data_IF_727088103404
#
_entry.id   IF_727088103404
#
_cell.length_a   1.000
_cell.length_b   1.000
_cell.length_c   1.000
_cell.angle_alpha   90.00
_cell.angle_beta   90.00
_cell.angle_gamma   90.00
#
_symmetry.space_group_name_H-M   'P 1'
#
loop_
_entity.id
_entity.type
_entity.pdbx_description
1 polymer ?
#
# COMPACT_ATOMS: atom_id res chain seq x y z
N UNK A 1 29.53 6.54 -22.93
CA UNK A 1 28.94 6.12 -22.22
C UNK A 1 28.49 6.64 -21.01
N UNK A 2 27.50 6.12 -20.69
CA UNK A 2 26.55 5.89 -19.19
C UNK A 2 26.98 5.52 -18.48
N UNK A 3 27.81 5.25 -17.28
CA UNK A 3 27.85 4.12 -16.36
C UNK A 3 27.30 3.45 -15.61
N UNK A 4 26.83 1.97 -15.53
CA UNK A 4 25.67 1.37 -14.81
C UNK A 4 25.72 1.82 -13.13
N UNK A 5 24.83 2.80 -12.73
CA UNK A 5 24.38 2.64 -11.60
C UNK A 5 24.07 1.45 -10.99
N UNK A 6 24.77 0.68 -10.13
CA UNK A 6 24.52 -0.94 -9.99
C UNK A 6 23.22 -1.23 -9.50
N UNK A 7 22.38 -1.67 -9.86
CA UNK A 7 21.09 -1.88 -9.38
C UNK A 7 20.62 -2.25 -7.53
N UNK A 8 20.09 -1.53 -7.04
CA UNK A 8 19.82 -1.97 -5.27
C UNK A 8 19.47 -3.39 -5.14
N UNK A 9 20.05 -4.43 -4.12
CA UNK A 9 19.72 -5.28 -4.00
C UNK A 9 17.94 -5.37 -4.21
N UNK A 10 17.28 -6.46 -4.59
CA UNK A 10 15.89 -6.91 -3.54
C UNK A 10 15.80 -6.34 -3.05
N UNK A 11 16.79 -6.78 -1.68
CA UNK A 11 16.48 -6.99 -0.20
C UNK A 11 17.16 -5.52 0.14
N UNK A 12 18.06 -4.75 0.11
CA UNK A 12 18.18 -3.37 0.37
C UNK A 12 16.75 -2.28 -0.26
N UNK A 13 16.53 -2.82 -1.16
CA UNK A 13 15.24 -1.66 -1.88
C UNK A 13 14.01 -2.20 -0.75
N UNK A 14 13.43 -3.68 -0.91
CA UNK A 14 12.75 -3.32 0.19
C UNK A 14 13.06 -3.52 1.69
N UNK A 15 13.87 -3.16 2.22
CA UNK A 15 14.68 -2.90 4.06
C UNK A 15 14.17 -1.57 3.77
N UNK A 16 14.97 -0.10 2.82
CA UNK A 16 15.14 0.97 2.70
C UNK A 16 13.47 1.36 2.48
N UNK A 17 12.65 0.81 1.24
CA UNK A 17 11.11 0.87 1.25
C UNK A 17 10.49 0.55 2.95
N UNK A 18 10.29 -0.10 3.53
CA UNK A 18 10.06 -0.36 4.79
C UNK A 18 10.12 0.48 5.82
N UNK A 19 11.18 0.89 5.79
CA UNK A 19 12.18 1.76 6.88
C UNK A 19 11.64 3.19 6.46
N UNK A 20 11.27 3.44 5.28
CA UNK A 20 10.74 4.92 4.95
C UNK A 20 9.12 4.56 5.15
N UNK A 21 8.25 3.61 4.94
CA UNK A 21 7.27 3.88 5.24
C UNK A 21 6.97 3.59 7.32
N UNK A 22 7.55 2.93 7.96
CA UNK A 22 7.42 3.28 9.56
C UNK A 22 8.35 4.55 9.48
N UNK A 23 8.86 5.71 8.96
CA UNK A 23 9.09 7.07 8.89
C UNK A 23 7.66 7.80 8.28
N UNK A 24 7.31 7.05 7.30
CA UNK A 24 5.64 8.04 7.27
C UNK A 24 4.56 7.51 8.12
N UNK A 25 4.86 7.00 8.81
CA UNK A 25 3.77 5.97 9.54
C UNK A 25 3.12 5.15 9.45
N UNK A 26 3.38 4.90 7.98
CA UNK A 26 2.52 3.98 7.06
C UNK A 26 2.51 2.18 7.20
N UNK A 27 1.30 1.60 7.11
CA UNK A 27 1.52 0.27 7.57
C UNK A 27 2.22 -0.52 6.28
N UNK A 28 3.04 -1.60 5.94
CA UNK A 28 3.74 -1.87 5.22
C UNK A 28 3.15 -3.13 4.38
N UNK A 29 1.92 -3.05 4.17
CA UNK A 29 0.84 -3.79 3.68
C UNK A 29 2.14 -3.87 2.02
N UNK A 30 1.74 -5.41 0.89
CA UNK A 30 2.14 -5.42 0.44
C UNK A 30 2.21 -4.30 -0.77
N UNK A 31 1.28 -4.15 -0.92
CA UNK A 31 1.18 -2.38 -1.94
C UNK A 31 1.71 -1.78 -1.60
N UNK A 32 2.00 -1.03 -0.32
CA UNK A 32 2.52 -0.20 -0.05
C UNK A 32 3.99 -0.24 -0.28
N UNK A 33 5.00 -1.37 0.37
CA UNK A 33 5.81 -2.16 -0.03
C UNK A 33 6.35 -1.84 -1.95
N UNK A 34 5.62 -2.61 -2.52
CA UNK A 34 6.06 -2.58 -3.78
C UNK A 34 6.01 -0.81 -4.91
N UNK A 35 4.99 -0.11 -4.13
CA UNK A 35 4.87 1.22 -4.54
C UNK A 35 5.85 1.97 -3.70
N UNK A 36 6.42 1.86 -2.91
CA UNK A 36 7.58 2.39 -2.34
C UNK A 36 9.12 2.01 -3.04
N UNK A 37 9.35 0.83 -3.02
CA UNK A 37 10.17 0.32 -3.88
C UNK A 37 9.96 0.74 -5.21
N UNK A 38 8.89 0.75 -5.96
CA UNK A 38 9.39 1.52 -6.84
C UNK A 38 9.30 2.89 -7.01
N UNK A 39 9.35 3.44 -6.13
CA UNK A 39 9.22 5.07 -6.04
C UNK A 39 10.61 5.67 -5.75
N UNK A 40 11.29 4.88 -4.93
CA UNK A 40 12.82 4.70 -4.27
C UNK A 40 14.03 4.69 -5.40
N UNK A 41 13.29 3.37 -5.71
CA UNK A 41 14.59 2.72 -6.29
C UNK A 41 14.41 2.40 -7.92
N UNK A 42 13.23 3.02 -8.39
CA UNK A 42 12.74 2.26 -9.75
C UNK A 42 12.00 1.10 -10.15
N UNK A 43 12.53 0.28 -9.24
CA UNK A 43 12.36 -1.13 -9.21
C UNK A 43 10.40 -2.06 -9.11
N UNK A 44 10.21 -2.98 -10.46
CA UNK A 44 9.02 -3.58 -10.54
C UNK A 44 9.28 -5.00 -9.61
N UNK A 45 8.53 -4.72 -8.42
CA UNK A 45 8.86 -6.07 -8.19
C UNK A 45 7.04 -7.00 -8.21
N UNK A 46 7.08 -8.00 -8.05
CA UNK A 46 5.56 -8.89 -7.83
C UNK A 46 5.05 -9.13 -6.60
N UNK A 47 4.26 -9.11 -6.32
CA UNK A 47 3.53 -9.95 -4.69
C UNK A 47 4.39 -11.67 -4.40
N UNK A 48 4.87 -11.97 -5.33
CA UNK A 48 5.57 -13.85 -5.16
C UNK A 48 6.88 -12.73 -4.55
N UNK A 49 7.88 -12.32 -5.37
CA UNK A 49 8.97 -11.72 -5.45
C UNK A 49 8.95 -10.43 -4.17
N UNK A 50 8.24 -10.06 -4.27
CA UNK A 50 8.55 -9.47 -2.72
C UNK A 50 8.35 -10.39 -1.39
N UNK A 51 7.66 -11.66 -1.54
CA UNK A 51 7.18 -12.53 -0.34
C UNK A 51 8.36 -13.41 -0.49
N UNK A 52 9.43 -13.73 -1.33
CA UNK A 52 10.46 -14.38 -1.00
C UNK A 52 11.85 -13.55 -0.70
N UNK A 53 12.37 -12.06 -1.23
CA UNK A 53 12.80 -11.37 -0.83
C UNK A 53 12.54 -11.09 0.82
N UNK A 54 11.42 -11.16 1.14
CA UNK A 54 11.08 -10.77 2.69
C UNK A 54 11.00 -12.66 3.19
N UNK A 55 11.42 -13.68 2.96
CA UNK A 55 11.31 -14.39 3.17
C UNK A 55 13.31 -14.80 3.44
N UNK A 56 13.63 -14.34 2.42
CA UNK A 56 15.09 -14.61 2.47
C UNK A 56 16.08 -13.51 3.41
N UNK A 57 15.39 -12.12 3.54
CA UNK A 57 16.11 -10.95 4.11
C UNK A 57 16.07 -11.45 5.89
N UNK A 58 16.63 -10.82 6.44
CA UNK A 58 16.81 -11.14 7.93
C UNK A 58 16.05 -9.80 8.40
N UNK A 59 15.91 -10.13 9.80
CA UNK A 59 15.25 -9.21 10.28
C UNK A 59 13.59 -8.55 9.63
N UNK A 60 12.96 -9.17 8.29
CA UNK A 60 11.55 -8.96 7.91
C UNK A 60 11.03 -10.10 8.25
N UNK A 61 9.80 -9.66 8.63
CA UNK A 61 8.36 -10.41 9.00
C UNK A 61 7.67 -10.59 8.63
N UNK A 62 7.24 -11.88 7.53
CA UNK A 62 5.93 -11.47 7.47
C UNK A 62 4.57 -12.28 7.69
N UNK A 63 3.57 -10.72 7.83
CA UNK A 63 2.09 -10.68 8.56
C UNK A 63 1.11 -11.22 7.67
N UNK A 64 0.11 -11.67 7.95
CA UNK A 64 -1.58 -11.69 7.44
C UNK A 64 -2.32 -10.52 7.59
N UNK A 65 -2.43 -9.73 7.67
CA UNK A 65 -3.22 -8.23 8.08
C UNK A 65 -4.61 -8.81 8.49
N UNK A 66 -5.21 -8.14 9.56
CA UNK A 66 -6.40 -8.84 10.05
C UNK A 66 -7.77 -8.17 8.87
N UNK A 67 -7.21 -7.06 9.24
CA UNK A 67 -8.22 -6.24 8.01
C UNK A 67 -8.58 -6.56 6.50
N UNK A 68 -7.86 -7.76 6.43
CA UNK A 68 -8.12 -7.79 4.75
C UNK A 68 -8.38 -9.24 4.75
N UNK A 69 -10.05 -9.10 3.57
CA UNK A 69 -11.02 -9.98 3.86
C UNK A 69 -10.55 -11.03 2.54
N UNK A 70 -9.20 -10.69 1.82
CA UNK A 70 -9.13 -11.28 0.66
C UNK A 70 -7.24 -11.77 1.28
N UNK A 71 -7.30 -12.80 1.47
CA UNK A 71 -5.94 -13.90 1.81
C UNK A 71 -5.03 -13.75 0.71
N UNK A 72 -4.86 -13.13 0.02
CA UNK A 72 -3.97 -12.97 -1.01
C UNK A 72 -2.78 -11.98 -0.80
N UNK A 73 -3.28 -10.68 0.48
CA UNK A 73 -2.42 -9.59 0.97
C UNK A 73 -2.05 -9.69 1.65
N UNK A 74 -0.77 -9.16 2.11
CA UNK A 74 0.05 -9.67 3.14
C UNK A 74 0.67 -7.62 3.74
N UNK A 75 1.27 -8.26 5.02
CA UNK A 75 2.42 -7.03 5.05
C UNK A 75 3.72 -7.22 5.34
N UNK A 76 4.53 -6.67 5.29
CA UNK A 76 5.91 -7.16 5.60
C UNK A 76 6.54 -5.97 6.86
N UNK A 77 6.59 -6.77 7.78
CA UNK A 77 6.85 -5.82 8.72
C UNK A 77 8.63 -5.84 9.12
N UNK A 78 8.86 -5.01 9.97
CA UNK A 78 10.53 -5.17 10.44
C UNK A 78 10.61 -5.92 11.99
N UNK A 79 11.40 -6.96 12.01
CA UNK A 79 11.07 -7.62 13.28
C UNK A 79 11.61 -6.68 14.67
N UNK A 80 12.16 -5.91 14.53
CA UNK A 80 12.37 -4.72 15.15
C UNK A 80 12.19 -3.36 14.89
N UNK A 81 10.80 -2.97 15.20
CA UNK A 81 10.64 -1.51 14.92
C UNK A 81 11.28 -0.29 15.42
N UNK A 82 12.09 1.08 14.92
CA UNK A 82 13.45 1.97 15.07
C UNK A 82 11.95 2.02 16.87
N UNK A 83 13.14 2.63 17.39
CA UNK A 83 12.97 3.15 18.75
C UNK A 83 11.89 3.85 18.86
N UNK A 84 11.81 5.61 17.89
CA UNK A 84 10.97 6.37 17.84
C UNK A 84 9.57 5.94 17.30
N UNK A 85 9.51 4.82 16.50
CA UNK A 85 8.18 4.30 15.96
C UNK A 85 7.44 4.34 17.31
N UNK A 86 5.72 4.89 17.13
CA UNK A 86 4.69 5.14 18.01
C UNK A 86 3.41 4.23 17.47
N UNK A 87 3.65 3.37 17.00
CA UNK A 87 2.43 2.34 16.28
C UNK A 87 2.08 3.04 14.40
N UNK A 88 0.93 2.26 13.93
CA UNK A 88 0.34 2.49 12.91
C UNK A 88 -0.96 2.98 12.90
N UNK A 89 -1.43 4.27 12.95
CA UNK A 89 -2.63 4.80 12.51
C UNK A 89 -3.89 3.55 12.61
N UNK A 90 -4.71 2.78 13.15
CA UNK A 90 -5.55 1.88 13.41
C UNK A 90 -6.69 2.20 13.23
N UNK A 91 -7.18 1.85 11.62
CA UNK A 91 -9.07 2.46 10.91
C UNK A 91 -9.71 1.98 11.95
N UNK A 92 -9.99 1.41 13.16
CA UNK A 92 -11.08 1.57 14.30
C UNK A 92 -10.82 3.03 14.75
N UNK A 93 -10.16 4.18 14.59
CA UNK A 93 -9.99 5.76 14.55
C UNK A 93 -10.53 6.22 12.91
N UNK A 94 -10.40 5.97 12.24
CA UNK A 94 -11.11 6.08 10.69
C UNK A 94 -12.32 5.18 10.49
N UNK A 95 -13.32 4.97 11.41
CA UNK A 95 -14.56 4.22 11.12
C UNK A 95 -15.25 5.11 10.59
N UNK A 96 -14.97 6.40 10.30
CA UNK A 96 -15.90 6.97 9.40
C UNK A 96 -16.06 6.79 8.31
N UNK A 97 -15.53 5.74 7.77
CA UNK A 97 -15.47 4.76 6.42
C UNK A 97 -16.91 4.91 6.13
N UNK A 98 -18.33 4.87 7.15
CA UNK A 98 -19.87 5.00 6.39
C UNK A 98 -20.01 5.91 5.99
N UNK A 99 -19.63 7.03 6.15
CA UNK A 99 -19.96 8.56 5.96
C UNK A 99 -19.18 8.40 4.50
N UNK A 100 -17.93 8.24 4.11
CA UNK A 100 -17.59 8.56 2.67
C UNK A 100 -17.99 7.30 2.45
N UNK A 101 -17.85 6.21 2.55
CA UNK A 101 -19.13 5.34 1.41
C UNK A 101 -20.35 5.43 0.98
N UNK A 102 -20.97 6.21 1.70
CA UNK A 102 -22.32 6.67 1.55
C UNK A 102 -22.77 8.22 0.68
N UNK A 103 -22.05 8.63 1.48
CA UNK A 103 -21.48 9.96 0.52
C UNK A 103 -20.95 9.53 -1.27
N UNK A 104 -20.13 8.88 -1.38
CA UNK A 104 -19.70 8.54 -2.50
C UNK A 104 -20.01 7.51 -3.28
N UNK A 105 -21.68 7.12 -2.80
CA UNK A 105 -22.77 6.27 -3.51
C UNK A 105 -23.70 7.04 -3.82
N UNK A 106 -24.31 8.21 -2.95
CA UNK A 106 -24.92 9.31 -2.98
C UNK A 106 -24.80 10.26 -4.27
N UNK A 107 -23.25 10.32 -4.32
CA UNK A 107 -22.40 11.28 -5.27
C UNK A 107 -22.65 10.64 -7.03
N UNK A 108 -22.30 9.16 -6.78
CA UNK A 108 -23.02 8.52 -8.15
C UNK A 108 -24.44 8.29 -8.45
N UNK A 109 -25.04 8.24 -7.41
CA UNK A 109 -26.84 8.14 -7.76
C UNK A 109 -27.14 9.22 -8.03
N UNK A 110 -26.52 11.07 -7.93
CA UNK A 110 -26.83 11.84 -8.36
C UNK A 110 -25.98 12.27 -9.65
N UNK A 111 -25.47 11.65 -10.34
CA UNK A 111 -24.52 11.77 -11.23
C UNK A 111 -25.09 10.90 -12.47
N UNK A 112 -25.11 9.84 -12.17
CA UNK A 112 -26.34 9.01 -12.75
C UNK A 112 -27.73 9.57 -13.52
N UNK A 113 -28.20 10.07 -12.54
CA UNK A 113 -29.77 10.78 -12.60
C UNK A 113 -29.49 12.28 -13.69
N UNK A 114 -28.42 12.86 -13.58
CA UNK A 114 -28.07 13.99 -14.18
C UNK A 114 -28.12 13.80 -15.82
N UNK A 115 -27.27 12.40 -16.14
CA UNK A 115 -27.05 11.70 -17.24
C UNK A 115 -28.15 11.46 -17.68
N UNK A 116 -28.79 10.52 -17.16
CA UNK A 116 -30.56 9.94 -17.49
C UNK A 116 -31.39 11.18 -17.92
N UNK A 117 -31.16 12.16 -17.03
CA UNK A 117 -31.93 13.44 -17.31
C UNK A 117 -31.48 14.60 -18.71
N UNK A 118 -29.87 14.47 -18.98
CA UNK A 118 -29.15 15.15 -20.00
C UNK A 118 -29.67 14.47 -21.13
N UNK A 119 -29.83 12.72 -21.23
CA UNK A 119 -29.87 12.31 -22.27
C UNK A 119 -31.44 12.08 -22.93
N UNK A 120 -31.97 12.51 -21.85
CA UNK A 120 -34.05 12.52 -21.85
C UNK A 120 -34.34 14.02 -22.54
N UNK A 121 -33.38 14.80 -22.42
CA UNK A 121 -34.00 16.20 -23.35
C UNK A 121 -33.06 16.59 -24.75
N UNK A 122 -32.89 15.76 -25.17
CA UNK A 122 -31.80 15.47 -25.98
C UNK A 122 -32.90 15.09 -27.51
N UNK A 123 -33.98 15.33 -27.38
CA UNK A 123 -35.26 14.96 -28.53
C UNK A 123 -36.24 15.71 -28.59
#
# INVERSE_FOLDING_TARGET
AMEGLGQVPPEAAVTGAIVSLYKEELEPKSSHVLWMVHRLFGQKLDLGELREVARCTPGLQIQVCPSMANRKKFGVFLTQPPSSFRGFPSLDNWASEGLIQEGLRHAARQALRRYDQAASCSK
#
